data_IF_340504258473
#
_entry.id   IF_340504258473
#
_cell.length_a   1.000
_cell.length_b   1.000
_cell.length_c   1.000
_cell.angle_alpha   90.00
_cell.angle_beta   90.00
_cell.angle_gamma   90.00
#
_symmetry.space_group_name_H-M   'P 1'
#
loop_
_entity.id
_entity.type
_entity.pdbx_description
1 polymer ?
#
# COMPACT_ATOMS: atom_id res chain seq x y z
N UNK A 1 -20.95 0.17 11.91
CA UNK A 1 -20.23 0.36 10.62
C UNK A 1 -21.04 0.95 9.05
N UNK A 2 -20.82 1.78 8.73
CA UNK A 2 -21.50 2.42 7.52
C UNK A 2 -21.97 1.27 6.60
N UNK A 3 -22.53 0.62 5.82
CA UNK A 3 -22.26 -0.47 5.06
C UNK A 3 -21.58 -0.10 3.51
N UNK A 4 -21.65 0.97 3.20
CA UNK A 4 -21.60 1.63 2.45
C UNK A 4 -19.96 1.69 2.34
N UNK A 5 -19.57 2.06 3.43
CA UNK A 5 -18.24 2.43 3.31
C UNK A 5 -17.62 1.35 3.41
N UNK A 6 -17.79 -0.07 4.09
CA UNK A 6 -17.51 -1.12 4.26
C UNK A 6 -17.16 -1.90 2.82
N UNK A 7 -18.19 -1.63 1.98
CA UNK A 7 -18.33 -2.10 0.50
C UNK A 7 -17.12 -1.46 0.05
N UNK A 8 -16.76 -0.49 0.31
CA UNK A 8 -15.72 0.23 -0.64
C UNK A 8 -14.82 0.10 -0.33
N UNK A 9 -14.47 -0.43 0.94
CA UNK A 9 -13.42 -0.82 1.31
C UNK A 9 -12.82 -2.28 1.51
N UNK A 10 -13.83 -2.72 1.47
CA UNK A 10 -13.52 -4.19 0.99
C UNK A 10 -13.19 -4.42 -0.93
N UNK A 11 -13.97 -3.92 -1.65
CA UNK A 11 -13.13 -3.57 -3.33
C UNK A 11 -12.29 -2.85 -3.40
N UNK A 12 -11.50 -1.77 -2.64
CA UNK A 12 -10.40 -1.27 -2.67
C UNK A 12 -9.24 -2.30 -1.95
N UNK A 13 -9.23 -2.69 -1.09
CA UNK A 13 -8.22 -4.10 -0.83
C UNK A 13 -8.31 -5.16 -1.53
N UNK A 14 -9.40 -5.48 -2.28
CA UNK A 14 -9.16 -6.67 -3.37
C UNK A 14 -8.89 -6.32 -4.30
N UNK A 15 -8.78 -5.24 -4.80
CA UNK A 15 -8.29 -4.74 -5.77
C UNK A 15 -6.70 -3.96 -5.83
N UNK A 16 -5.99 -4.15 -4.14
CA UNK A 16 -4.94 -3.79 -3.80
C UNK A 16 -5.04 -2.67 -4.25
N UNK A 17 -5.82 -1.51 -3.99
CA UNK A 17 -5.82 -0.31 -4.54
C UNK A 17 -5.96 0.38 -5.88
N UNK A 18 -5.52 -0.60 -6.60
CA UNK A 18 -5.65 -0.22 -8.02
C UNK A 18 -7.45 0.21 -9.06
N UNK A 19 -7.89 -0.58 -8.13
CA UNK A 19 -9.95 -0.39 -8.36
C UNK A 19 -10.09 1.18 -8.49
N UNK A 20 -10.53 1.27 -9.89
CA UNK A 20 -10.73 2.89 -10.61
C UNK A 20 -11.77 3.03 -9.38
N UNK A 21 -12.18 4.48 -9.13
CA UNK A 21 -13.04 4.86 -8.12
C UNK A 21 -14.64 4.86 -8.68
N UNK A 22 -14.85 4.81 -9.90
CA UNK A 22 -16.34 4.14 -10.53
C UNK A 22 -16.35 3.01 -9.98
N UNK A 23 -15.97 1.98 -10.23
CA UNK A 23 -15.69 0.62 -9.75
C UNK A 23 -16.15 0.51 -8.41
N UNK A 24 -15.11 0.96 -7.40
CA UNK A 24 -15.96 1.31 -6.31
C UNK A 24 -17.03 1.56 -5.76
N UNK A 25 -17.48 2.66 -6.23
CA UNK A 25 -18.43 3.46 -6.48
C UNK A 25 -19.48 2.17 -6.59
N UNK A 26 -19.46 1.52 -7.80
CA UNK A 26 -20.60 0.83 -8.15
C UNK A 26 -20.58 -0.41 -6.99
N UNK A 27 -19.31 -1.18 -6.76
CA UNK A 27 -20.09 -1.96 -5.57
C UNK A 27 -19.97 -1.59 -4.29
N UNK A 28 -20.09 -0.52 -3.73
CA UNK A 28 -20.58 0.17 -2.96
C UNK A 28 -21.97 0.39 -3.42
N UNK A 29 -22.49 0.26 -4.08
CA UNK A 29 -23.97 0.98 -4.35
C UNK A 29 -24.31 2.05 -4.31
N UNK A 30 -23.49 2.95 -5.03
CA UNK A 30 -23.14 4.58 -4.66
C UNK A 30 -23.10 5.24 -5.66
N UNK A 31 -23.37 6.75 -5.95
CA UNK A 31 -22.61 7.00 -7.17
C UNK A 31 -21.00 7.08 -6.34
N UNK A 32 -20.42 7.89 -7.49
CA UNK A 32 -18.77 8.59 -7.24
C UNK A 32 -19.05 9.46 -6.33
N UNK A 33 -19.85 10.76 -6.67
CA UNK A 33 -19.97 11.73 -5.76
C UNK A 33 -20.78 11.67 -4.01
N UNK A 34 -21.21 10.42 -3.83
CA UNK A 34 -22.07 10.47 -2.93
C UNK A 34 -20.65 9.74 -1.84
N UNK A 35 -19.80 8.53 -2.35
CA UNK A 35 -19.51 7.75 -2.14
C UNK A 35 -17.96 9.06 -1.16
N UNK A 36 -17.75 10.02 -2.60
CA UNK A 36 -16.46 10.34 -2.16
C UNK A 36 -16.70 11.42 -1.05
N UNK A 37 -18.13 11.94 -1.12
CA UNK A 37 -18.87 12.56 0.17
C UNK A 37 -18.46 12.04 1.33
N UNK A 38 -19.11 10.94 1.14
CA UNK A 38 -19.44 10.13 2.58
C UNK A 38 -18.09 9.81 3.47
N UNK A 39 -16.90 8.95 2.32
CA UNK A 39 -15.74 8.63 2.38
C UNK A 39 -15.06 9.80 3.73
N UNK A 40 -15.11 11.54 2.93
CA UNK A 40 -14.42 12.08 3.27
C UNK A 40 -15.25 12.67 4.73
N UNK A 41 -16.25 12.61 4.92
CA UNK A 41 -17.43 12.74 6.11
C UNK A 41 -16.52 12.12 6.89
N UNK A 42 -16.43 10.19 6.79
CA UNK A 42 -16.14 9.86 7.96
C UNK A 42 -14.80 9.41 8.32
N UNK A 43 -13.58 9.77 7.35
CA UNK A 43 -12.14 9.46 7.53
C UNK A 43 -11.54 10.71 6.92
N UNK A 44 -12.31 11.58 7.05
CA UNK A 44 -11.29 13.03 6.52
C UNK A 44 -10.31 12.51 5.51
N UNK A 45 -10.51 11.51 4.48
CA UNK A 45 -9.69 11.09 3.09
C UNK A 45 -10.47 10.94 2.33
N UNK A 46 -9.81 10.96 0.90
CA UNK A 46 -10.35 10.92 -0.43
C UNK A 46 -10.31 8.99 -0.23
N UNK A 47 -11.51 8.95 -1.27
CA UNK A 47 -10.87 7.27 -2.22
C UNK A 47 -9.53 7.28 -2.36
N UNK A 48 -8.95 7.92 -3.39
CA UNK A 48 -7.45 7.95 -3.84
C UNK A 48 -6.19 7.91 -2.72
N UNK A 49 -6.85 8.63 -1.76
CA UNK A 49 -5.61 8.28 -0.86
C UNK A 49 -5.59 7.44 0.05
N UNK A 50 -6.87 6.87 -0.01
CA UNK A 50 -6.88 5.19 1.06
C UNK A 50 -6.67 4.43 0.29
N UNK A 51 -6.57 4.55 -1.12
CA UNK A 51 -6.48 3.83 -2.28
C UNK A 51 -4.75 3.61 -2.41
N UNK A 52 -4.26 5.08 -2.51
CA UNK A 52 -2.96 4.88 -2.65
C UNK A 52 -1.68 4.27 -1.15
N UNK A 53 -2.22 4.52 -0.14
CA UNK A 53 -1.96 3.44 1.36
C UNK A 53 -2.18 2.37 1.06
N UNK A 54 -3.56 1.51 0.69
CA UNK A 54 -3.28 0.34 0.29
C UNK A 54 -2.06 -0.15 -0.90
N UNK A 55 -2.10 0.26 -2.02
CA UNK A 55 -0.88 0.27 -3.06
C UNK A 55 0.47 0.06 -2.27
N UNK A 56 0.85 1.38 -1.05
CA UNK A 56 2.10 1.37 -0.56
C UNK A 56 2.20 0.20 0.46
N UNK A 57 1.33 -0.45 1.10
CA UNK A 57 1.62 -1.02 2.21
C UNK A 57 1.77 -2.15 1.12
N UNK A 58 1.10 -2.59 0.12
CA UNK A 58 1.53 -3.19 -0.77
C UNK A 58 3.24 -3.98 -1.11
N UNK A 59 3.59 -2.65 -1.60
CA UNK A 59 4.89 -1.88 -1.87
C UNK A 59 5.93 -2.70 -0.52
N UNK A 60 5.60 -2.15 0.37
CA UNK A 60 6.28 -2.05 1.73
C UNK A 60 6.41 -3.82 1.90
N UNK A 61 5.30 -4.52 2.14
CA UNK A 61 5.71 -5.61 2.30
C UNK A 61 6.20 -6.47 1.52
N UNK A 62 6.01 -6.19 0.08
CA UNK A 62 6.80 -6.88 -0.82
C UNK A 62 8.57 -6.57 -0.83
N UNK A 63 8.95 -4.92 -0.09
CA UNK A 63 9.65 -4.62 -0.63
C UNK A 63 10.65 -5.43 1.19
N UNK A 64 9.64 -5.64 2.00
CA UNK A 64 9.98 -6.55 3.39
C UNK A 64 10.47 -7.51 3.38
N UNK A 65 9.56 -8.38 2.71
CA UNK A 65 9.81 -9.93 2.31
C UNK A 65 10.77 -9.99 1.53
N UNK A 66 11.05 -9.39 0.26
CA UNK A 66 12.15 -9.31 -0.75
C UNK A 66 13.07 -7.73 -0.91
N UNK A 67 13.78 -7.94 -0.43
CA UNK A 67 14.43 -6.54 -0.62
C UNK A 67 15.12 -6.36 -2.14
N UNK A 68 15.24 -7.48 -2.99
CA UNK A 68 16.39 -6.98 -4.45
C UNK A 68 14.84 -7.27 -5.44
N UNK A 69 13.26 -6.92 -4.91
CA UNK A 69 12.74 -6.79 -5.56
C UNK A 69 12.30 -5.77 -6.36
N UNK A 70 12.72 -6.14 -8.35
CA UNK A 70 12.53 -4.82 -9.14
C UNK A 70 11.25 -3.87 -8.87
N UNK A 71 11.59 -2.82 -8.40
CA UNK A 71 10.77 -1.68 -8.27
C UNK A 71 9.97 -1.41 -9.65
N UNK A 72 10.62 -1.51 -10.71
CA UNK A 72 10.02 -1.16 -12.09
C UNK A 72 8.74 -2.47 -12.15
N UNK A 73 9.14 -3.81 -11.50
CA UNK A 73 8.32 -4.28 -11.77
C UNK A 73 7.20 -4.70 -10.77
N UNK A 74 7.27 -3.80 -9.94
CA UNK A 74 6.68 -3.69 -8.83
C UNK A 74 5.47 -2.73 -9.32
N UNK A 75 5.78 -1.93 -9.56
CA UNK A 75 5.24 -0.37 -9.89
C UNK A 75 3.98 -1.21 -11.33
N UNK A 76 4.59 -2.12 -11.90
CA UNK A 76 3.68 -2.29 -13.17
C UNK A 76 2.80 -3.04 -12.63
N UNK A 77 2.85 -4.23 -11.87
CA UNK A 77 1.95 -5.30 -10.77
C UNK A 77 0.96 -4.54 -10.16
N UNK A 78 1.32 -3.37 -9.32
CA UNK A 78 0.93 -2.38 -8.73
C UNK A 78 -0.02 -1.40 -9.22
N UNK A 79 -0.02 -1.35 -10.24
CA UNK A 79 -0.43 -0.25 -10.98
C UNK A 79 -0.41 0.85 -11.28
N UNK A 80 0.91 1.27 -10.55
CA UNK A 80 1.21 2.56 -10.69
C UNK A 80 1.59 2.79 -12.42
N UNK A 81 1.76 4.60 -12.65
CA UNK A 81 2.13 4.88 -13.84
C UNK A 81 3.44 4.24 -14.36
N UNK A 82 4.28 4.92 -13.45
CA UNK A 82 6.06 4.19 -13.39
C UNK A 82 6.43 3.99 -12.01
N UNK A 83 8.14 3.72 -12.29
CA UNK A 83 8.75 3.44 -11.13
C UNK A 83 8.54 4.94 -9.88
N UNK A 84 8.88 6.08 -10.50
CA UNK A 84 8.69 7.61 -10.07
C UNK A 84 7.19 7.47 -9.26
N UNK A 85 6.40 7.45 -10.21
CA UNK A 85 4.86 7.59 -9.59
C UNK A 85 5.07 6.34 -8.23
N UNK A 86 5.59 5.61 -8.32
CA UNK A 86 5.58 4.19 -6.92
C UNK A 86 6.57 4.71 -6.03
N UNK A 87 7.79 5.59 -6.37
CA UNK A 87 8.84 6.28 -5.34
C UNK A 87 8.36 7.25 -4.38
N UNK A 88 7.83 8.28 -4.79
CA UNK A 88 6.86 9.48 -4.94
C UNK A 88 6.00 9.00 -3.40
N UNK A 89 4.99 7.87 -4.05
CA UNK A 89 4.01 7.62 -3.12
C UNK A 89 4.65 6.38 -1.84
N UNK A 90 5.80 6.23 -2.33
CA UNK A 90 5.99 5.58 -1.03
C UNK A 90 6.54 6.45 -0.28
N UNK A 91 7.36 7.16 -0.52
CA UNK A 91 8.17 8.35 0.63
C UNK A 91 6.96 9.52 1.04
N UNK A 92 6.05 9.74 0.31
CA UNK A 92 4.91 10.55 0.89
C UNK A 92 3.91 9.88 1.85
N UNK A 93 4.01 8.74 1.80
CA UNK A 93 3.84 8.00 2.97
C UNK A 93 4.51 7.68 3.81
N UNK A 94 5.66 7.05 3.87
CA UNK A 94 6.89 6.34 4.71
C UNK A 94 7.57 7.19 5.45
N UNK A 95 8.29 8.20 4.81
CA UNK A 95 9.17 9.46 4.39
C UNK A 95 10.36 9.02 4.27
N UNK A 96 10.35 7.71 3.34
CA UNK A 96 12.12 7.18 3.20
C UNK A 96 11.59 6.83 1.44
N UNK A 97 12.63 6.24 0.98
CA UNK A 97 12.72 5.98 -0.37
C UNK A 97 12.48 4.49 -0.36
N UNK A 98 11.74 3.73 -1.31
CA UNK A 98 12.05 2.44 -1.42
C UNK A 98 13.08 1.77 -1.18
N UNK A 99 14.29 1.86 -1.98
CA UNK A 99 15.40 1.83 -1.95
C UNK A 99 16.53 1.81 -0.90
N UNK A 100 15.79 3.02 0.07
CA UNK A 100 16.88 3.13 1.36
C UNK A 100 15.59 2.35 2.63
N UNK A 101 14.18 1.80 2.19
CA UNK A 101 13.69 0.88 2.96
C UNK A 101 14.26 -0.18 2.56
N UNK A 102 14.22 -0.88 1.53
CA UNK A 102 14.95 -2.24 1.16
C UNK A 102 16.42 -2.49 1.45
N UNK A 103 17.04 -1.31 1.94
CA UNK A 103 18.67 -1.69 2.49
C UNK A 103 17.87 -1.88 4.09
N UNK A 104 17.73 -1.10 4.36
CA UNK A 104 16.92 -1.11 6.41
C UNK A 104 16.83 -2.67 6.51
N UNK A 105 15.32 -2.98 5.26
CA UNK A 105 14.63 -4.13 5.62
C UNK A 105 15.57 -5.31 5.52
N UNK A 106 16.79 -5.33 4.52
CA UNK A 106 18.08 -6.19 4.52
C UNK A 106 18.85 -6.57 5.94
N UNK A 107 18.91 -5.50 6.10
CA UNK A 107 20.14 -5.14 7.84
C UNK A 107 19.33 -5.65 8.78
N UNK A 108 17.89 -5.30 9.20
CA UNK A 108 16.93 -5.77 9.94
C UNK A 108 17.15 -7.32 10.29
N UNK A 109 16.48 -7.67 8.93
CA UNK A 109 16.61 -9.18 8.48
C UNK A 109 17.86 -10.15 9.58
N UNK A 110 19.17 -9.37 9.01
CA UNK A 110 20.36 -9.80 9.16
C UNK A 110 20.47 -9.96 10.43
N UNK A 111 20.02 -8.73 11.11
CA UNK A 111 20.45 -8.45 12.71
C UNK A 111 19.96 -9.20 13.06
N UNK A 112 18.32 -9.39 12.95
CA UNK A 112 17.96 -10.44 13.83
C UNK A 112 17.83 -11.78 13.83
N UNK A 113 18.81 -12.26 12.19
CA UNK A 113 19.36 -13.57 11.79
C UNK A 113 20.51 -14.20 12.90
N UNK A 114 21.37 -12.88 12.69
CA UNK A 114 22.74 -12.92 13.82
C UNK A 114 22.68 -12.89 14.86
N UNK A 115 21.72 -12.73 15.52
CA UNK A 115 21.34 -12.57 17.10
C UNK A 115 20.61 -13.87 17.48
N UNK A 116 19.54 -14.31 16.75
CA UNK A 116 19.35 -15.51 17.01
C UNK A 116 20.21 -16.95 16.65
N UNK A 117 21.16 -16.44 16.09
CA UNK A 117 22.41 -17.62 15.91
C UNK A 117 23.31 -17.45 17.34
N UNK A 118 23.53 -16.41 17.41
CA UNK A 118 24.86 -16.45 18.70
C UNK A 118 23.33 -16.59 20.16
N UNK A 119 22.22 -16.33 20.07
CA UNK A 119 21.84 -16.72 20.94
C UNK A 119 21.46 -18.63 21.12
N UNK A 120 21.28 -18.85 19.90
CA UNK A 120 21.47 -20.78 19.73
C UNK A 120 22.79 -21.32 20.19
N UNK A 121 23.89 -20.14 19.78
CA UNK A 121 24.98 -20.92 20.15
C UNK A 121 25.58 -20.53 21.74
N UNK A 122 24.72 -19.81 22.02
CA UNK A 122 25.42 -19.73 23.31
C UNK A 122 25.13 -20.75 24.51
#
# INVERSE_FOLDING_TARGET
>A
MDSMLARAGAAMRDGNGTTPVSEVATAAHATVRTLERKFKQSSGFTVKDVSGLIRFEQVRNQLWHTPEANLAGLAYELGYTDQAHLSREFKRYSGTTPAAFARNAKKRKHAVSNDFVAFVQA
#
